data_IF_006450136114
#
_entry.id   IF_006450136114
#
_cell.length_a   1.000
_cell.length_b   1.000
_cell.length_c   1.000
_cell.angle_alpha   90.00
_cell.angle_beta   90.00
_cell.angle_gamma   90.00
#
_symmetry.space_group_name_H-M   'P 1'
#
loop_
_entity.id
_entity.type
_entity.pdbx_description
1 polymer ?
#
# COMPACT_ATOMS: atom_id res chain seq x y z
N UNK A 1 -9.10 36.01 40.90
CA UNK A 1 -10.22 34.47 40.48
C UNK A 1 -11.31 35.24 39.34
N UNK A 2 -11.00 34.11 38.48
CA UNK A 2 -11.03 33.32 37.90
C UNK A 2 -10.89 33.13 36.69
N UNK A 3 -10.11 32.28 35.85
CA UNK A 3 -10.17 31.97 34.56
C UNK A 3 -11.26 31.14 34.14
N UNK A 4 -11.76 31.22 33.19
CA UNK A 4 -12.95 30.27 32.21
C UNK A 4 -12.35 30.24 30.92
N UNK A 5 -12.20 29.32 31.12
CA UNK A 5 -11.25 28.05 29.84
C UNK A 5 -12.87 27.19 30.01
N UNK A 6 -13.51 27.34 28.35
CA UNK A 6 -14.99 26.43 27.93
C UNK A 6 -14.04 25.11 27.35
N UNK A 7 -14.44 23.88 28.16
CA UNK A 7 -13.84 22.82 28.06
C UNK A 7 -14.63 21.96 26.87
N UNK A 8 -13.91 21.93 25.18
CA UNK A 8 -14.45 21.23 24.08
C UNK A 8 -14.42 20.11 24.35
N UNK A 9 -15.87 19.20 24.60
CA UNK A 9 -15.99 18.04 25.13
C UNK A 9 -15.75 17.01 23.65
N UNK A 10 -15.04 16.45 23.66
CA UNK A 10 -14.95 15.33 22.16
C UNK A 10 -16.31 14.72 22.24
N UNK A 11 -16.77 15.00 21.02
CA UNK A 11 -17.75 14.15 20.56
C UNK A 11 -17.12 12.77 20.53
N UNK A 12 -17.50 11.44 20.95
CA UNK A 12 -17.09 10.70 20.36
C UNK A 12 -17.30 10.13 19.14
N UNK A 13 -16.11 9.56 18.48
CA UNK A 13 -16.35 9.18 17.23
C UNK A 13 -17.07 8.44 16.81
N UNK A 14 -17.63 8.21 15.28
CA UNK A 14 -18.57 6.74 14.96
C UNK A 14 -17.28 5.62 15.37
N UNK A 15 -17.93 4.46 15.85
CA UNK A 15 -17.20 3.13 15.77
C UNK A 15 -16.77 2.79 14.07
N UNK A 16 -15.83 2.34 13.52
CA UNK A 16 -15.78 2.37 12.38
C UNK A 16 -16.39 0.95 11.45
N UNK A 17 -16.98 0.76 10.67
CA UNK A 17 -17.87 0.07 10.44
C UNK A 17 -17.43 -1.75 10.28
N UNK A 18 -17.72 -2.57 11.54
CA UNK A 18 -17.29 -3.58 12.10
C UNK A 18 -18.22 -4.81 11.15
N UNK A 19 -17.89 -4.75 9.94
CA UNK A 19 -17.63 -5.78 9.08
C UNK A 19 -17.17 -6.87 9.56
N UNK A 20 -17.69 -8.08 10.23
CA UNK A 20 -16.73 -9.17 10.80
C UNK A 20 -15.63 -9.68 9.75
N UNK A 21 -14.61 -8.69 9.80
CA UNK A 21 -13.27 -9.16 9.42
C UNK A 21 -13.65 -10.82 9.44
N UNK A 22 -13.41 -11.95 8.41
CA UNK A 22 -13.06 -13.02 8.61
C UNK A 22 -11.85 -13.35 9.26
N UNK A 23 -11.75 -14.78 9.73
CA UNK A 23 -10.74 -14.68 11.48
C UNK A 23 -9.24 -14.70 10.61
N UNK A 24 -9.32 -14.51 9.18
CA UNK A 24 -7.97 -14.34 8.67
C UNK A 24 -7.71 -12.69 7.70
N UNK A 25 -8.43 -12.15 8.31
CA UNK A 25 -8.27 -10.50 7.81
C UNK A 25 -7.42 -9.82 8.87
N UNK A 26 -6.40 -9.20 8.71
CA UNK A 26 -5.26 -8.52 9.46
C UNK A 26 -5.51 -6.86 8.85
N UNK A 27 -5.07 -6.09 9.58
CA UNK A 27 -4.27 -4.66 9.24
C UNK A 27 -3.00 -4.75 9.58
N UNK A 28 -1.99 -5.14 8.54
CA UNK A 28 -0.72 -4.95 8.45
C UNK A 28 0.11 -4.06 8.06
N UNK A 29 1.24 -3.46 8.65
CA UNK A 29 2.51 -2.64 8.32
C UNK A 29 3.56 -3.03 7.34
N UNK A 30 3.83 -2.78 6.22
CA UNK A 30 4.82 -3.36 5.80
C UNK A 30 6.42 -2.74 5.91
N UNK A 31 7.50 -3.66 6.41
CA UNK A 31 8.52 -2.49 6.84
C UNK A 31 9.45 -2.91 6.22
N UNK A 32 10.48 -2.34 6.10
CA UNK A 32 12.04 -2.40 5.53
C UNK A 32 12.72 -3.61 6.94
N UNK A 33 13.67 -4.25 6.48
CA UNK A 33 14.39 -5.31 7.55
C UNK A 33 14.91 -4.58 8.54
N UNK A 34 15.29 -3.08 8.58
CA UNK A 34 15.77 -2.31 9.86
C UNK A 34 14.74 -1.59 10.44
N UNK A 35 13.33 -1.98 10.45
CA UNK A 35 12.28 -1.28 10.56
C UNK A 35 12.39 0.15 11.12
N UNK A 36 12.93 0.44 10.06
CA UNK A 36 13.25 2.27 9.96
C UNK A 36 12.37 3.02 8.97
N UNK A 37 11.64 2.15 7.80
CA UNK A 37 10.41 2.79 6.93
C UNK A 37 9.46 1.81 6.65
N UNK A 38 8.66 2.47 6.55
CA UNK A 38 7.17 1.69 5.94
C UNK A 38 6.69 1.98 4.50
N UNK A 39 5.84 0.82 4.36
CA UNK A 39 4.74 1.49 2.87
C UNK A 39 3.64 2.00 3.53
N UNK A 40 3.33 2.95 3.08
CA UNK A 40 2.32 4.03 3.21
C UNK A 40 1.70 3.92 2.66
N UNK A 41 0.29 4.32 2.32
CA UNK A 41 -0.42 4.80 0.94
C UNK A 41 -0.73 6.44 1.41
N UNK A 42 -1.35 7.05 0.62
CA UNK A 42 -1.62 7.97 0.58
C UNK A 42 -3.00 8.39 0.22
N UNK A 43 -3.80 9.49 0.58
CA UNK A 43 -5.18 10.03 -0.07
C UNK A 43 -4.95 10.20 -1.40
N UNK A 44 -4.36 11.05 -1.62
CA UNK A 44 -3.51 10.89 -3.49
C UNK A 44 -3.77 9.57 -3.74
N UNK A 45 -4.07 8.08 -3.50
CA UNK A 45 -3.76 6.85 -3.83
C UNK A 45 -2.90 6.65 -4.60
N UNK A 46 -1.37 7.16 -3.81
CA UNK A 46 0.23 6.86 -4.52
C UNK A 46 0.67 6.01 -2.76
N UNK A 47 1.60 5.35 -3.30
CA UNK A 47 1.90 4.58 -2.30
C UNK A 47 3.61 5.24 -1.80
N UNK A 48 4.54 5.28 -0.77
CA UNK A 48 5.21 6.12 -0.10
C UNK A 48 6.15 5.02 0.62
N UNK A 49 7.42 5.62 0.59
CA UNK A 49 8.57 4.41 1.56
C UNK A 49 8.56 6.02 2.65
N UNK A 50 7.88 5.45 3.77
CA UNK A 50 8.00 7.02 5.18
C UNK A 50 8.17 6.27 6.23
N UNK A 51 9.24 7.19 7.15
CA UNK A 51 9.45 6.98 8.55
C UNK A 51 8.93 6.13 9.23
N UNK A 52 9.26 5.14 10.08
CA UNK A 52 8.35 4.41 10.94
C UNK A 52 9.13 4.89 12.45
N UNK A 53 8.25 4.70 13.50
CA UNK A 53 6.50 4.45 13.57
C UNK A 53 5.48 5.71 13.26
N UNK A 54 6.06 7.16 13.18
CA UNK A 54 5.70 8.36 12.86
C UNK A 54 6.15 8.98 11.77
N UNK A 55 5.28 9.18 10.56
CA UNK A 55 5.12 10.40 9.45
C UNK A 55 4.05 9.93 8.46
N UNK A 56 3.68 11.16 7.89
CA UNK A 56 2.24 11.26 7.29
C UNK A 56 2.68 10.87 6.30
N UNK A 57 1.90 10.01 4.99
CA UNK A 57 0.40 8.99 5.41
C UNK A 57 1.37 7.77 6.24
N UNK A 58 0.03 7.49 6.81
CA UNK A 58 0.18 6.10 8.12
C UNK A 58 -1.32 5.33 7.76
N UNK A 59 -1.77 5.38 6.81
CA UNK A 59 -2.83 4.17 6.31
C UNK A 59 -1.86 2.81 6.62
N UNK A 60 -2.91 1.67 6.65
CA UNK A 60 -2.27 0.50 6.97
C UNK A 60 -3.20 0.05 5.94
N UNK A 61 -2.14 -1.33 5.64
CA UNK A 61 -2.85 -2.42 4.64
C UNK A 61 -4.02 -3.72 5.14
N UNK A 62 -4.52 -3.69 4.54
CA UNK A 62 -5.49 -5.20 4.76
C UNK A 62 -5.14 -6.27 4.15
N UNK A 63 -4.45 -7.60 4.67
CA UNK A 63 -3.88 -8.46 4.32
C UNK A 63 -5.35 -9.75 4.69
N UNK A 64 -5.25 -10.51 3.83
CA UNK A 64 -6.64 -11.63 3.86
C UNK A 64 -5.62 -13.05 3.62
N UNK A 65 -5.33 -13.77 3.66
CA UNK A 65 -4.72 -15.38 3.86
C UNK A 65 -2.86 -15.00 3.60
N UNK A 66 -2.46 -14.08 4.31
CA UNK A 66 -1.31 -13.69 4.11
C UNK A 66 -1.04 -12.70 2.49
N UNK A 67 -2.19 -12.60 1.92
CA UNK A 67 -1.92 -11.27 0.73
C UNK A 67 -2.58 -10.07 1.09
N UNK A 68 -1.77 -9.20 0.91
CA UNK A 68 -2.14 -7.66 0.78
C UNK A 68 -3.72 -7.35 -0.20
N UNK A 69 -4.60 -7.05 -0.11
CA UNK A 69 -5.56 -6.79 -1.25
C UNK A 69 -6.04 -5.24 -1.22
N UNK A 70 -5.81 -4.60 -0.17
CA UNK A 70 -6.47 -3.38 0.05
C UNK A 70 -5.76 -2.73 0.96
N UNK A 71 -5.78 -0.77 1.16
CA UNK A 71 -5.75 -0.27 2.23
C UNK A 71 -7.01 -0.29 3.09
N UNK A 72 -6.86 0.25 4.57
CA UNK A 72 -7.94 0.39 5.19
C UNK A 72 -9.66 1.18 4.87
N UNK A 73 -8.68 2.05 4.03
CA UNK A 73 -9.92 2.72 3.53
C UNK A 73 -10.95 1.85 2.12
N UNK A 74 -10.21 0.64 1.95
CA UNK A 74 -10.73 -0.15 0.94
C UNK A 74 -10.83 0.15 -0.60
N UNK A 75 -9.62 0.97 -1.13
CA UNK A 75 -8.82 1.28 -1.94
C UNK A 75 -8.25 -0.13 -2.88
N UNK A 76 -8.14 -0.85 -3.91
CA UNK A 76 -7.28 -1.86 -4.42
C UNK A 76 -5.94 -1.19 -5.15
N UNK A 77 -4.95 -1.98 -4.96
CA UNK A 77 -4.04 -1.84 -5.32
C UNK A 77 -4.04 -1.90 -7.35
N UNK A 78 -3.44 -0.97 -8.04
CA UNK A 78 -3.44 -1.51 -9.65
C UNK A 78 -2.15 -0.52 -9.88
N UNK A 79 -2.18 -0.61 -11.15
CA UNK A 79 -1.28 -0.08 -12.26
C UNK A 79 -1.49 0.18 -13.79
N UNK A 80 -1.08 1.18 -14.24
CA UNK A 80 -1.01 1.05 -15.85
C UNK A 80 -0.52 0.00 -16.56
N UNK A 81 -0.61 -0.96 -17.48
CA UNK A 81 0.15 -1.59 -18.23
C UNK A 81 0.36 -1.11 -19.20
N UNK A 82 -0.01 0.18 -19.79
CA UNK A 82 0.45 0.60 -21.51
C UNK A 82 1.70 1.19 -20.53
N UNK A 83 1.62 2.04 -19.74
CA UNK A 83 2.83 2.79 -19.22
C UNK A 83 3.89 1.82 -18.52
N UNK A 84 3.67 0.57 -18.21
CA UNK A 84 4.87 -0.16 -17.47
C UNK A 84 5.53 -0.96 -18.83
N UNK A 85 4.79 -1.21 -19.80
CA UNK A 85 5.00 -1.21 -21.00
C UNK A 85 5.92 -0.42 -22.13
N UNK A 86 5.44 1.13 -22.33
CA UNK A 86 6.17 2.16 -22.86
C UNK A 86 7.14 3.24 -21.84
N UNK A 87 7.60 2.58 -20.35
CA UNK A 87 8.59 2.81 -19.78
C UNK A 87 9.75 1.99 -18.59
N UNK A 88 9.33 0.50 -18.98
CA UNK A 88 9.67 -0.66 -17.48
C UNK A 88 9.02 -0.23 -16.55
N UNK A 89 8.64 0.88 -16.28
CA UNK A 89 7.69 1.07 -14.57
C UNK A 89 6.42 1.65 -14.88
N UNK A 90 5.79 1.56 -13.85
CA UNK A 90 4.28 2.31 -13.66
C UNK A 90 4.35 2.35 -12.03
N UNK A 91 3.56 4.02 -12.04
CA UNK A 91 3.22 3.57 -10.69
C UNK A 91 2.42 2.86 -9.84
N UNK A 92 2.59 2.47 -8.73
CA UNK A 92 1.67 1.70 -7.86
C UNK A 92 0.76 2.37 -7.24
N UNK A 93 -0.48 2.06 -7.40
CA UNK A 93 -1.68 3.12 -7.76
C UNK A 93 -3.21 2.32 -6.47
N UNK A 94 -3.57 2.88 -5.75
CA UNK A 94 -4.66 3.18 -5.11
C UNK A 94 -5.86 3.69 -5.59
N UNK A 95 -7.08 3.18 -5.51
CA UNK A 95 -8.43 3.34 -5.66
C UNK A 95 -9.37 2.63 -5.31
N UNK A 96 -10.58 3.12 -4.92
CA UNK A 96 -11.70 1.99 -5.27
C UNK A 96 -11.78 1.52 -6.46
N UNK A 97 -12.38 -0.01 -6.41
CA UNK A 97 -12.42 -0.89 -7.78
C UNK A 97 -13.18 -0.19 -8.75
N UNK A 98 -14.46 0.92 -8.04
CA UNK A 98 -15.43 1.41 -9.25
C UNK A 98 -14.33 2.51 -10.26
N UNK A 99 -13.60 2.85 -9.40
CA UNK A 99 -12.43 4.48 -9.96
C UNK A 99 -11.54 3.50 -10.73
N UNK A 100 -10.94 2.63 -10.48
CA UNK A 100 -10.02 1.95 -11.60
C UNK A 100 -10.22 2.04 -12.79
N UNK A 101 -9.20 2.84 -13.57
CA UNK A 101 -9.89 2.99 -15.38
C UNK A 101 -9.62 1.78 -15.71
N UNK A 102 -10.57 1.54 -17.41
CA UNK A 102 -10.82 0.19 -17.47
C UNK A 102 -9.32 -0.14 -18.30
N UNK A 103 -8.52 0.76 -18.34
CA UNK A 103 -6.98 0.41 -18.64
C UNK A 103 -5.92 0.36 -17.75
N UNK A 104 -6.56 -0.02 -16.81
CA UNK A 104 -5.68 -0.24 -15.35
C UNK A 104 -5.71 -1.90 -15.00
N UNK A 105 -4.94 -2.48 -14.46
CA UNK A 105 -4.69 -3.46 -13.86
C UNK A 105 -4.48 -3.90 -12.61
N UNK A 106 -5.48 -4.46 -12.06
CA UNK A 106 -5.24 -4.83 -10.62
C UNK A 106 -4.10 -5.56 -10.07
N UNK A 107 -4.05 -5.31 -8.80
CA UNK A 107 -2.55 -6.44 -8.45
C UNK A 107 -3.01 -6.38 -7.01
N UNK A 108 -2.06 -7.80 -6.37
CA UNK A 108 -2.19 -8.01 -4.99
C UNK A 108 -0.68 -7.98 -4.55
N UNK A 109 -0.43 -7.73 -3.46
CA UNK A 109 0.97 -8.29 -2.76
C UNK A 109 1.61 -9.40 -1.74
N UNK A 110 2.13 -9.96 -2.42
CA UNK A 110 2.03 -11.27 -1.96
C UNK A 110 3.39 -11.08 -1.16
N UNK A 111 3.74 -11.82 0.50
CA UNK A 111 5.38 -12.68 0.78
C UNK A 111 5.85 -13.52 -0.05
N UNK A 112 7.06 -13.28 -0.25
CA UNK A 112 7.89 -14.37 -0.87
C UNK A 112 8.89 -14.79 -0.55
N UNK A 113 8.94 -15.91 -0.17
CA UNK A 113 10.45 -16.49 0.56
C UNK A 113 11.50 -16.59 -0.48
N UNK A 114 12.50 -16.21 -0.25
CA UNK A 114 13.77 -16.48 -1.12
C UNK A 114 14.40 -17.46 -0.64
N UNK A 115 14.21 -18.32 0.32
CA UNK A 115 14.80 -19.67 0.83
C UNK A 115 15.40 -19.45 1.56
N UNK A 116 16.45 -18.50 1.87
CA UNK A 116 17.19 -18.02 2.80
C UNK A 116 16.60 -17.22 4.28
N UNK A 117 15.41 -17.56 4.37
CA UNK A 117 14.50 -16.72 5.48
C UNK A 117 14.27 -15.79 5.54
N UNK A 118 14.61 -14.56 4.43
CA UNK A 118 14.03 -13.45 4.38
C UNK A 118 12.79 -13.72 3.42
N UNK A 119 11.68 -12.53 4.12
CA UNK A 119 10.21 -12.95 2.98
C UNK A 119 10.75 -11.47 2.57
N UNK A 120 10.16 -11.47 0.94
CA UNK A 120 9.94 -10.15 0.85
C UNK A 120 8.79 -10.20 0.20
N UNK A 121 8.24 -9.08 -0.15
CA UNK A 121 6.70 -8.28 -0.85
C UNK A 121 7.10 -8.28 -2.10
N UNK A 122 6.36 -8.82 -3.19
CA UNK A 122 6.21 -8.88 -4.47
C UNK A 122 4.93 -8.44 -5.00
N UNK A 123 4.85 -7.50 -6.29
CA UNK A 123 3.92 -7.18 -6.45
C UNK A 123 2.99 -8.31 -7.33
N UNK A 124 1.72 -8.93 -7.62
CA UNK A 124 1.25 -9.78 -8.43
C UNK A 124 -0.10 -9.31 -9.23
N UNK A 125 0.11 -9.13 -10.72
CA UNK A 125 -1.19 -9.19 -11.13
C UNK A 125 -2.53 -9.83 -11.09
N UNK A 126 -3.41 -9.36 -11.93
CA UNK A 126 -4.49 -10.70 -12.25
C UNK A 126 -4.44 -11.66 -13.14
N UNK A 127 -3.01 -11.33 -14.26
CA UNK A 127 -2.83 -12.86 -14.99
C UNK A 127 -1.89 -12.59 -14.61
N UNK A 128 -1.27 -13.22 -13.59
CA UNK A 128 -0.26 -13.48 -13.12
C UNK A 128 1.35 -12.87 -13.55
N UNK A 129 1.46 -11.83 -13.89
CA UNK A 129 2.44 -10.77 -13.83
C UNK A 129 3.35 -10.17 -12.56
N UNK A 130 4.77 -10.73 -12.24
CA UNK A 130 5.28 -10.14 -10.80
C UNK A 130 6.25 -9.19 -11.23
N UNK A 131 5.95 -7.74 -9.82
CA UNK A 131 6.46 -6.91 -10.09
C UNK A 131 7.18 -6.64 -9.08
N UNK A 132 8.59 -5.81 -9.01
CA UNK A 132 9.06 -5.77 -7.99
C UNK A 132 8.93 -4.17 -8.05
N UNK A 133 9.03 -3.48 -6.64
CA UNK A 133 8.98 -2.08 -5.98
C UNK A 133 10.41 -1.68 -6.47
N UNK A 134 10.75 -0.08 -6.98
CA UNK A 134 11.55 0.45 -7.28
C UNK A 134 10.71 1.69 -6.41
N UNK A 135 12.27 2.81 -6.14
CA UNK A 135 11.41 4.12 -5.43
C UNK A 135 12.35 5.03 -5.82
N UNK A 136 11.85 6.57 -5.79
CA UNK A 136 12.08 7.33 -6.25
C UNK A 136 11.65 9.03 -5.19
N UNK A 137 12.78 9.65 -4.91
CA UNK A 137 12.55 10.83 -3.64
C UNK A 137 11.99 11.90 -4.49
N UNK A 138 10.50 11.71 -3.39
CA UNK A 138 9.41 13.10 -4.17
C UNK A 138 9.85 14.16 -4.06
N UNK A 139 10.11 15.19 -4.75
CA UNK A 139 10.42 16.76 -4.43
C UNK A 139 9.57 17.50 -3.34
N UNK A 140 8.31 17.35 -3.21
CA UNK A 140 6.97 17.69 -2.52
C UNK A 140 6.69 16.65 -1.34
N UNK A 141 7.45 15.76 -1.13
CA UNK A 141 6.95 15.12 -0.01
C UNK A 141 8.06 14.54 1.15
N UNK A 142 7.42 14.16 2.64
CA UNK A 142 8.46 14.07 3.32
C UNK A 142 9.15 11.66 2.79
N UNK A 143 8.69 11.15 1.88
CA UNK A 143 8.56 10.24 1.23
C UNK A 143 8.93 10.08 -0.04
N UNK A 144 10.01 9.04 -0.55
CA UNK A 144 10.01 8.30 -1.24
C UNK A 144 8.73 7.59 -2.68
N UNK A 145 8.17 8.07 -3.63
CA UNK A 145 6.91 7.46 -3.86
C UNK A 145 7.43 6.18 -4.64
N UNK A 146 6.61 5.18 -4.77
CA UNK A 146 6.85 4.09 -5.17
C UNK A 146 6.42 3.32 -6.39
N UNK A 147 6.88 3.06 -7.10
CA UNK A 147 6.83 2.60 -8.29
C UNK A 147 6.91 1.06 -8.59
N UNK A 148 6.19 0.40 -9.80
CA UNK A 148 6.59 -1.10 -9.91
C UNK A 148 7.37 -0.96 -11.09
N UNK A 149 8.44 -2.11 -11.01
CA UNK A 149 9.09 -2.49 -12.31
C UNK A 149 8.82 -4.07 -12.48
N UNK A 150 8.87 -4.25 -13.65
CA UNK A 150 8.37 -5.93 -14.13
C UNK A 150 10.34 -6.89 -13.77
N UNK A 151 9.55 -7.51 -13.20
CA UNK A 151 11.00 -8.79 -12.86
C UNK A 151 11.32 -9.21 -14.29
N UNK A 152 12.41 -8.91 -14.81
CA UNK A 152 13.04 -9.58 -16.15
C UNK A 152 13.42 -10.88 -16.06
N UNK A 153 13.43 -11.21 -14.51
CA UNK A 153 14.66 -12.78 -14.45
C UNK A 153 13.89 -14.09 -14.45
N UNK A 154 11.72 -13.98 -14.30
CA UNK A 154 11.03 -14.58 -14.04
C UNK A 154 10.45 -14.77 -15.70
N UNK A 155 10.68 -15.21 -16.32
CA UNK A 155 9.66 -15.38 -17.51
C UNK A 155 8.73 -16.13 -16.91
N UNK A 156 7.42 -15.59 -17.83
CA UNK A 156 6.19 -16.45 -17.30
C UNK A 156 6.84 -17.70 -17.76
N UNK A 157 6.39 -18.50 -17.16
CA UNK A 157 6.10 -20.04 -17.55
C UNK A 157 4.87 -20.33 -17.83
#
# INVERSE_FOLDING_TARGET
MASMFANATLASSPAAPSTTASSNSHCITIRDTTSTVHLAASSDGNLYLTSYPESSPGTSLLSIFSTITNDDEGRSFHYHPAVMSAYGKSHLRLSTTGDATADSRILTLVPVSSGLGTIHTAAVDTVGGMFLFAWCNAPDWIGAKVLLIRDANRTQT
#
